data_IF_160118132811
#
_entry.id   IF_160118132811
#
_cell.length_a   1.000
_cell.length_b   1.000
_cell.length_c   1.000
_cell.angle_alpha   90.00
_cell.angle_beta   90.00
_cell.angle_gamma   90.00
#
_symmetry.space_group_name_H-M   'P 1'
#
loop_
_entity.id
_entity.type
_entity.pdbx_description
1 polymer ?
#
# COMPACT_ATOMS: atom_id res chain seq x y z
N UNK A 1 -0.93 -14.17 -7.59
CA UNK A 1 -0.98 -13.74 -6.64
C UNK A 1 0.38 -14.14 -6.09
N UNK A 2 0.96 -15.41 -5.40
CA UNK A 2 2.28 -14.82 -4.91
C UNK A 2 3.23 -14.38 -5.06
N UNK A 3 3.47 -14.45 -6.79
CA UNK A 3 5.03 -13.26 -6.74
C UNK A 3 4.47 -11.73 -6.61
N UNK A 4 3.38 -11.77 -6.42
CA UNK A 4 2.44 -10.34 -5.81
C UNK A 4 3.03 -9.93 -4.15
N UNK A 5 2.10 -11.01 -3.72
CA UNK A 5 2.61 -11.47 -2.05
C UNK A 5 4.13 -11.28 -1.67
N UNK A 6 4.81 -11.93 -2.13
CA UNK A 6 6.22 -12.20 -2.37
C UNK A 6 7.12 -10.85 -2.15
N UNK A 7 6.40 -9.56 -3.25
CA UNK A 7 7.40 -8.54 -3.63
C UNK A 7 6.98 -7.32 -2.89
N UNK A 8 5.61 -7.37 -2.13
CA UNK A 8 4.86 -6.46 -1.38
C UNK A 8 5.92 -6.93 -0.30
N UNK A 9 6.14 -8.34 0.20
CA UNK A 9 6.98 -8.46 1.59
C UNK A 9 8.21 -8.09 1.38
N UNK A 10 9.18 -8.16 -0.33
CA UNK A 10 9.99 -7.46 -0.28
C UNK A 10 10.21 -6.04 -0.06
N UNK A 11 9.26 -5.15 -0.43
CA UNK A 11 9.67 -3.59 -0.21
C UNK A 11 9.15 -3.24 1.38
N UNK A 12 8.24 -4.08 1.95
CA UNK A 12 8.22 -3.89 3.57
C UNK A 12 9.82 -4.22 4.66
N UNK A 13 10.15 -5.66 3.70
CA UNK A 13 11.65 -5.79 4.14
C UNK A 13 12.78 -4.62 3.94
N UNK A 14 12.69 -4.40 2.81
CA UNK A 14 13.80 -3.56 2.07
C UNK A 14 13.39 -1.79 3.01
N UNK A 15 12.31 -1.04 3.26
CA UNK A 15 11.94 -0.13 4.09
C UNK A 15 12.72 -0.39 5.34
N UNK A 16 12.57 -1.54 5.92
CA UNK A 16 13.33 -1.78 7.40
C UNK A 16 14.22 -1.93 7.26
N UNK A 17 15.19 -2.26 6.40
CA UNK A 17 16.72 -2.21 6.46
C UNK A 17 17.06 -0.88 5.78
N UNK A 18 16.45 0.26 5.02
CA UNK A 18 16.63 1.12 4.87
C UNK A 18 16.57 2.29 5.55
N UNK A 19 15.65 1.75 6.75
CA UNK A 19 15.51 2.42 7.76
C UNK A 19 17.04 2.79 8.98
N UNK A 20 17.47 1.04 8.54
CA UNK A 20 18.70 0.73 9.69
C UNK A 20 19.74 1.86 8.89
N UNK A 21 20.12 1.63 8.24
CA UNK A 21 21.12 2.00 6.91
C UNK A 21 21.36 3.81 7.39
N UNK A 22 19.78 4.35 7.45
CA UNK A 22 19.20 5.95 7.20
C UNK A 22 19.78 6.49 9.02
N UNK A 23 19.96 5.47 9.59
CA UNK A 23 19.63 6.01 11.02
C UNK A 23 21.17 7.08 11.27
N UNK A 24 20.79 8.35 12.14
CA UNK A 24 21.25 9.30 12.30
C UNK A 24 21.25 10.45 11.13
N UNK A 25 21.31 10.43 10.01
CA UNK A 25 20.60 11.39 8.39
C UNK A 25 19.76 11.95 8.62
N UNK A 26 18.39 12.09 9.56
CA UNK A 26 17.68 12.97 9.73
C UNK A 26 16.41 12.39 8.30
N UNK A 27 16.51 11.36 7.99
CA UNK A 27 15.99 10.88 6.94
C UNK A 27 14.57 9.42 7.75
N UNK A 28 14.03 9.29 7.37
CA UNK A 28 12.58 8.33 7.79
C UNK A 28 12.20 7.47 6.78
N UNK A 29 11.44 6.30 7.18
CA UNK A 29 10.92 5.44 6.19
C UNK A 29 9.66 4.81 6.63
N UNK A 30 9.29 4.81 5.83
CA UNK A 30 7.47 3.58 6.27
C UNK A 30 7.25 2.94 4.81
N UNK A 31 6.84 1.68 5.63
CA UNK A 31 6.18 0.70 4.60
C UNK A 31 4.43 0.73 4.92
N UNK A 32 3.87 1.61 3.65
CA UNK A 32 2.38 1.65 3.97
C UNK A 32 1.21 0.84 3.12
N UNK A 33 0.00 0.76 3.55
CA UNK A 33 -0.84 0.11 2.90
C UNK A 33 -1.97 0.65 3.13
N UNK A 34 -2.07 1.51 1.48
CA UNK A 34 -3.66 2.04 1.89
C UNK A 34 -4.72 1.77 1.47
N UNK A 35 -4.46 0.31 1.88
CA UNK A 35 -5.46 -0.40 1.86
C UNK A 35 -6.45 -0.83 0.19
N UNK A 36 -7.66 -1.30 0.04
CA UNK A 36 -8.15 -1.63 -1.08
C UNK A 36 -8.50 -0.22 -2.13
N UNK A 37 -7.85 0.41 -2.41
CA UNK A 37 -7.95 1.82 -3.31
C UNK A 37 -8.40 1.61 -4.86
N UNK A 38 -9.52 2.19 -4.89
CA UNK A 38 -10.41 2.43 -6.77
C UNK A 38 -8.81 3.11 -7.88
N UNK A 39 -8.55 2.31 -7.98
CA UNK A 39 -7.25 2.62 -9.05
C UNK A 39 -7.43 1.81 -9.73
N UNK A 40 -6.59 1.59 -11.08
CA UNK A 40 -6.21 1.49 -12.45
C UNK A 40 -5.75 -0.08 -12.04
N UNK A 41 -5.20 -0.45 -11.12
CA UNK A 41 -4.34 -1.36 -10.27
C UNK A 41 -4.77 -2.95 -11.11
N UNK A 42 -5.94 -3.21 -11.56
CA UNK A 42 -6.89 -4.50 -11.59
C UNK A 42 -6.77 -4.22 -13.79
N UNK A 43 -6.51 -3.39 -14.09
CA UNK A 43 -6.86 -3.10 -15.74
C UNK A 43 -6.58 -3.90 -16.40
N UNK A 44 -5.17 -4.93 -15.92
CA UNK A 44 -4.77 -6.32 -16.76
C UNK A 44 -5.48 -7.59 -16.25
N UNK A 45 -6.59 -7.37 -15.41
CA UNK A 45 -7.28 -8.63 -14.77
C UNK A 45 -8.26 -9.08 -15.67
N UNK A 46 -8.51 -8.36 -16.70
CA UNK A 46 -10.08 -8.65 -17.35
C UNK A 46 -10.01 -10.01 -18.12
N UNK A 47 -8.90 -10.89 -17.90
CA UNK A 47 -9.11 -12.23 -18.37
C UNK A 47 -10.27 -13.66 -17.30
N UNK A 48 -11.09 -12.83 -16.45
CA UNK A 48 -11.50 -13.19 -15.13
C UNK A 48 -12.98 -13.57 -15.64
N UNK A 49 -13.43 -14.72 -15.14
CA UNK A 49 -14.67 -15.53 -16.14
C UNK A 49 -15.75 -14.40 -15.15
N UNK A 50 -16.71 -14.78 -16.21
CA UNK A 50 -18.04 -13.22 -15.42
C UNK A 50 -18.61 -13.50 -13.98
N UNK A 51 -18.55 -14.88 -13.65
CA UNK A 51 -19.06 -14.69 -12.26
C UNK A 51 -18.17 -14.14 -11.41
N UNK A 52 -16.88 -14.63 -11.27
CA UNK A 52 -16.07 -14.05 -10.07
C UNK A 52 -15.74 -12.37 -11.06
N UNK A 53 -15.61 -11.90 -12.37
CA UNK A 53 -16.16 -10.32 -12.17
C UNK A 53 -16.97 -9.53 -11.49
N UNK A 54 -18.36 -10.48 -11.92
CA UNK A 54 -19.55 -9.75 -10.86
C UNK A 54 -19.01 -9.92 -9.61
N UNK A 55 -18.77 -10.77 -8.83
CA UNK A 55 -18.12 -11.06 -7.50
C UNK A 55 -17.37 -9.92 -7.08
N UNK A 56 -16.48 -9.65 -8.18
CA UNK A 56 -15.12 -8.58 -7.65
C UNK A 56 -15.77 -7.29 -8.07
N UNK A 57 -16.94 -6.81 -8.28
CA UNK A 57 -17.42 -5.23 -8.94
C UNK A 57 -18.53 -5.31 -7.93
N UNK A 58 -18.77 -6.46 -7.25
CA UNK A 58 -19.75 -6.50 -5.72
C UNK A 58 -18.45 -5.43 -4.69
N UNK A 59 -17.78 -6.66 -4.70
CA UNK A 59 -17.03 -6.32 -2.71
C UNK A 59 -15.76 -5.08 -3.48
N UNK A 60 -16.09 -4.88 -4.80
CA UNK A 60 -15.23 -3.45 -4.60
C UNK A 60 -16.03 -2.39 -4.68
N UNK A 61 -17.45 -2.14 -4.79
CA UNK A 61 -18.23 -1.72 -4.94
C UNK A 61 -18.75 -1.40 -3.13
N UNK A 62 -18.63 -2.62 -2.20
CA UNK A 62 -18.69 -2.61 -0.71
C UNK A 62 -17.57 -1.92 -0.37
N UNK A 63 -16.29 -2.87 -0.84
CA UNK A 63 -14.83 -2.23 0.20
C UNK A 63 -13.57 -1.53 -0.29
N UNK A 64 -14.03 -0.85 -1.31
CA UNK A 64 -12.64 -0.09 -1.58
C UNK A 64 -13.15 1.06 -1.36
N UNK A 65 -11.88 1.70 -0.93
CA UNK A 65 -11.66 3.13 -0.55
C UNK A 65 -11.37 4.01 -1.88
N UNK A 66 -11.62 5.39 -2.22
CA UNK A 66 -11.48 6.37 -2.74
C UNK A 66 -9.84 6.58 -2.98
N UNK A 67 -9.11 7.27 -4.16
CA UNK A 67 -8.00 7.70 -4.09
C UNK A 67 -7.85 8.79 -2.87
N UNK A 68 -8.60 9.04 -2.94
CA UNK A 68 -8.53 10.59 -1.56
C UNK A 68 -8.47 10.02 0.16
N UNK A 69 -9.20 8.81 -0.26
CA UNK A 69 -9.17 7.94 1.23
C UNK A 69 -8.07 7.45 1.37
N UNK A 70 -7.59 6.42 0.46
CA UNK A 70 -6.26 6.00 0.11
C UNK A 70 -4.80 6.36 0.44
N UNK A 71 -4.83 7.90 -0.03
CA UNK A 71 -3.28 9.04 0.00
C UNK A 71 -3.64 9.26 1.65
N UNK A 72 -4.51 9.44 2.25
CA UNK A 72 -4.71 9.80 3.79
C UNK A 72 -3.40 9.51 4.88
N UNK A 73 -3.38 8.14 4.63
CA UNK A 73 -1.78 7.11 5.55
C UNK A 73 -0.44 7.76 4.85
N UNK A 74 -0.31 8.37 3.97
CA UNK A 74 0.68 8.54 2.74
C UNK A 74 1.33 10.24 3.06
N UNK A 75 0.23 11.10 3.59
CA UNK A 75 0.21 12.18 3.67
C UNK A 75 0.33 12.21 5.38
N UNK A 76 -0.06 11.54 5.97
CA UNK A 76 0.32 11.43 7.83
C UNK A 76 1.75 11.53 7.55
N UNK A 77 2.00 9.90 7.04
CA UNK A 77 3.81 9.60 7.25
C UNK A 77 4.31 11.05 6.20
N UNK A 78 4.37 11.81 5.77
CA UNK A 78 4.78 12.56 5.33
C UNK A 78 4.82 13.78 5.63
N UNK A 79 3.65 14.75 6.69
CA UNK A 79 3.91 15.55 6.94
C UNK A 79 3.66 15.44 8.79
N UNK A 80 3.31 14.55 9.22
CA UNK A 80 2.78 14.68 10.89
C UNK A 80 4.18 14.51 11.06
N UNK A 81 4.13 15.43 12.28
CA UNK A 81 4.99 15.50 13.78
C UNK A 81 5.09 14.25 14.41
N UNK A 82 3.58 13.28 14.44
CA UNK A 82 3.80 12.36 15.46
C UNK A 82 4.08 11.26 15.17
N UNK A 83 4.71 10.49 13.49
CA UNK A 83 5.01 9.50 13.57
C UNK A 83 6.94 9.76 12.92
N UNK A 84 7.38 10.95 13.22
CA UNK A 84 8.37 11.20 12.91
C UNK A 84 9.87 10.23 13.45
N UNK A 85 9.28 9.81 14.57
CA UNK A 85 10.36 8.55 15.72
C UNK A 85 9.53 7.35 14.96
N UNK A 86 8.90 7.12 13.95
CA UNK A 86 8.63 5.95 14.14
C UNK A 86 9.06 4.96 12.84
N UNK A 87 10.32 5.22 12.15
CA UNK A 87 11.06 4.55 11.01
C UNK A 87 11.23 2.88 11.00
N UNK A 88 10.95 2.77 9.77
CA UNK A 88 11.14 1.45 9.60
C UNK A 88 9.98 0.21 9.77
N UNK A 89 8.58 0.99 10.05
CA UNK A 89 7.52 0.51 10.02
C UNK A 89 6.37 0.74 8.69
#
# INVERSE_FOLDING_TARGET
MFAYGTSKLANILFARELARRLSGTGVYTYALCPGWVKTELARNAMDMPWKQYIGMLVAAFMFMRTPHQGVQTILHCAVSTKVADETGK
#
